data_IF_123307010099
#
_entry.id   IF_123307010099
#
_cell.length_a   1.000
_cell.length_b   1.000
_cell.length_c   1.000
_cell.angle_alpha   90.00
_cell.angle_beta   90.00
_cell.angle_gamma   90.00
#
_symmetry.space_group_name_H-M   'P 1'
#
loop_
_entity.id
_entity.type
_entity.pdbx_description
1 polymer ?
#
# COMPACT_ATOMS: atom_id res chain seq x y z
N UNK A 1 0.61 6.71 7.23
CA UNK A 1 -0.23 5.74 8.31
C UNK A 1 -0.12 4.79 7.35
N UNK A 2 0.56 3.19 8.42
CA UNK A 2 0.61 2.41 7.51
C UNK A 2 -0.11 0.94 7.89
N UNK A 3 -0.80 1.16 9.11
CA UNK A 3 -1.95 0.10 9.99
C UNK A 3 -3.24 -0.30 8.73
N UNK A 4 -3.70 -1.27 9.48
CA UNK A 4 -5.13 -1.33 9.06
C UNK A 4 -6.21 0.21 8.93
N UNK A 5 -6.47 0.97 8.01
CA UNK A 5 -7.18 1.38 8.30
C UNK A 5 -8.65 1.22 8.30
N UNK A 6 -9.27 1.46 9.90
CA UNK A 6 -10.67 1.21 10.36
C UNK A 6 -11.73 2.48 9.43
N UNK A 7 -12.82 1.80 8.82
CA UNK A 7 -13.50 2.57 8.60
C UNK A 7 -13.88 3.77 9.69
N UNK A 8 -14.52 3.94 10.57
CA UNK A 8 -14.31 4.38 11.75
C UNK A 8 -13.30 5.61 12.57
N UNK A 9 -12.19 4.88 12.12
CA UNK A 9 -11.26 5.93 12.37
C UNK A 9 -10.72 6.55 10.92
N UNK A 10 -11.20 6.66 10.27
CA UNK A 10 -10.85 7.68 8.81
C UNK A 10 -11.14 9.23 9.19
N UNK A 11 -11.87 9.53 9.80
CA UNK A 11 -12.05 11.09 10.23
C UNK A 11 -10.74 11.76 11.48
N UNK A 12 -9.89 10.88 12.14
CA UNK A 12 -8.99 10.85 12.92
C UNK A 12 -7.73 10.69 12.11
N UNK A 13 -7.51 10.30 10.59
CA UNK A 13 -6.74 10.21 9.97
C UNK A 13 -6.61 11.67 8.81
N UNK A 14 -7.20 11.42 7.97
CA UNK A 14 -7.66 12.82 7.57
C UNK A 14 -7.30 13.84 7.77
N UNK A 15 -6.36 14.66 6.82
CA UNK A 15 -5.70 16.47 7.56
C UNK A 15 -4.61 15.96 8.01
N UNK A 16 -4.24 14.64 8.58
CA UNK A 16 -3.67 14.41 9.34
C UNK A 16 -2.26 13.40 9.01
N UNK A 17 -2.27 12.21 7.90
CA UNK A 17 -1.13 11.69 7.44
C UNK A 17 -1.09 11.94 6.27
N UNK A 18 -0.06 12.72 5.88
CA UNK A 18 0.49 12.78 4.48
C UNK A 18 0.32 11.48 3.41
N UNK A 19 0.12 10.19 3.45
CA UNK A 19 0.16 9.18 3.29
C UNK A 19 -0.81 8.01 3.77
N UNK A 20 -1.51 7.44 3.19
CA UNK A 20 -2.18 6.50 4.04
C UNK A 20 -1.84 4.51 3.04
N UNK A 21 -1.57 4.09 3.39
CA UNK A 21 -0.86 2.86 2.92
C UNK A 21 -1.65 1.91 2.87
N UNK A 22 -2.89 1.64 3.69
CA UNK A 22 -3.50 0.64 3.66
C UNK A 22 -5.16 0.53 2.80
N UNK A 23 -5.23 1.67 1.75
CA UNK A 23 -6.68 1.43 0.91
C UNK A 23 -6.78 -0.25 0.11
N UNK A 24 -7.06 -0.88 1.10
CA UNK A 24 -7.65 -2.00 0.90
C UNK A 24 -8.90 -2.97 0.35
N UNK A 25 -9.82 -1.62 0.04
CA UNK A 25 -11.41 -2.09 0.07
C UNK A 25 -11.70 -1.33 -0.74
N UNK A 26 -13.06 -1.55 -1.45
CA UNK A 26 -14.05 -0.69 -1.88
C UNK A 26 -14.24 0.78 -0.92
N UNK A 27 -15.31 -0.20 0.06
CA UNK A 27 -16.09 0.31 0.97
C UNK A 27 -15.19 1.45 1.75
N UNK A 28 -13.95 1.64 2.00
CA UNK A 28 -12.87 2.40 2.41
C UNK A 28 -12.97 3.28 1.51
N UNK A 29 -12.68 3.38 -0.04
CA UNK A 29 -12.46 4.07 -0.80
C UNK A 29 -13.52 4.81 -0.95
N UNK A 30 -14.80 4.96 -0.35
CA UNK A 30 -15.61 5.35 -0.66
C UNK A 30 -16.20 6.16 0.61
N UNK A 31 -15.49 5.39 1.36
CA UNK A 31 -15.70 6.38 3.12
C UNK A 31 -14.54 7.45 3.05
N UNK A 32 -13.94 7.08 2.39
CA UNK A 32 -12.59 8.25 2.49
C UNK A 32 -12.73 9.16 1.46
N UNK A 33 -13.83 8.90 0.40
CA UNK A 33 -14.04 10.00 -0.89
C UNK A 33 -14.79 10.59 0.19
N UNK A 34 -16.04 10.27 0.57
CA UNK A 34 -17.53 11.17 1.64
C UNK A 34 -16.98 11.78 2.42
N UNK A 35 -15.52 11.62 3.39
CA UNK A 35 -15.05 12.02 4.43
C UNK A 35 -13.97 13.37 3.90
N UNK A 36 -13.39 13.65 2.78
CA UNK A 36 -12.47 14.04 2.02
C UNK A 36 -13.22 15.01 1.51
N UNK A 37 -14.62 14.98 1.11
CA UNK A 37 -15.29 15.67 0.21
C UNK A 37 -15.80 17.12 1.44
N UNK A 38 -16.53 16.33 2.35
CA UNK A 38 -17.07 16.84 3.74
C UNK A 38 -16.00 18.06 4.19
N UNK A 39 -14.24 17.50 4.29
CA UNK A 39 -13.33 18.38 4.54
C UNK A 39 -13.10 18.99 3.64
N UNK A 40 -13.21 19.16 2.42
CA UNK A 40 -12.97 19.91 1.19
C UNK A 40 -11.92 19.73 0.99
N UNK A 41 -10.76 18.11 1.19
CA UNK A 41 -9.65 17.75 1.17
C UNK A 41 -9.40 16.85 0.17
N UNK A 42 -7.96 16.65 -0.50
CA UNK A 42 -8.02 15.37 -1.22
C UNK A 42 -7.14 14.44 0.00
N UNK A 43 -7.08 13.07 -0.12
CA UNK A 43 -6.37 12.13 0.30
C UNK A 43 -5.46 11.82 -0.56
N UNK A 44 -3.82 11.29 0.08
CA UNK A 44 -3.16 10.48 -0.79
C UNK A 44 -3.41 9.08 -0.23
N UNK A 45 -3.46 8.34 -1.27
CA UNK A 45 -3.45 6.67 -0.70
C UNK A 45 -2.29 6.10 -1.24
N UNK A 46 -1.85 4.64 -0.84
CA UNK A 46 -1.29 3.43 -1.84
C UNK A 46 -2.71 2.75 -1.79
N UNK A 47 -2.67 1.91 -2.80
CA UNK A 47 -3.53 0.73 -3.03
C UNK A 47 -2.74 -0.17 -2.40
N UNK A 48 -3.58 -1.49 -1.15
CA UNK A 48 -2.64 -2.03 -0.80
C UNK A 48 -3.30 -3.94 -1.95
N UNK A 49 -2.19 -4.19 -1.97
CA UNK A 49 -2.37 -5.43 -2.71
C UNK A 49 -1.90 -7.00 -2.29
N UNK A 50 -2.88 -7.72 -1.81
CA UNK A 50 -2.47 -9.61 -1.26
C UNK A 50 -2.07 -10.37 -2.14
N UNK A 51 -0.30 -9.81 -2.80
CA UNK A 51 0.22 -10.90 -3.38
C UNK A 51 0.33 -11.54 -3.22
N UNK A 52 0.66 -12.23 -1.51
CA UNK A 52 0.76 -13.43 -1.27
C UNK A 52 -0.33 -14.40 -1.39
N UNK A 53 -1.34 -14.41 -1.27
CA UNK A 53 -2.95 -14.38 -1.41
C UNK A 53 -3.05 -15.00 0.23
N UNK A 54 -2.62 -14.85 1.68
CA UNK A 54 -3.21 -14.92 2.87
C UNK A 54 -3.82 -14.01 3.30
N UNK A 55 -5.05 -15.06 3.59
CA UNK A 55 -6.48 -14.21 3.99
C UNK A 55 -6.47 -13.64 5.31
N UNK A 56 -5.31 -13.29 6.25
CA UNK A 56 -4.81 -12.89 7.25
C UNK A 56 -4.46 -11.67 6.90
N UNK A 57 -3.99 -11.32 5.51
CA UNK A 57 -3.46 -10.10 5.32
C UNK A 57 -4.55 -9.36 4.37
N UNK A 58 -4.62 -8.23 4.53
CA UNK A 58 -5.71 -7.54 3.95
C UNK A 58 -5.31 -6.76 2.40
N UNK A 59 -6.18 -6.46 1.37
CA UNK A 59 -5.67 -5.86 0.12
C UNK A 59 -6.12 -6.61 -0.79
N UNK A 60 -6.77 -5.82 -1.93
CA UNK A 60 -7.00 -6.56 -3.29
C UNK A 60 -6.21 -7.20 -4.08
N UNK A 61 -6.69 -8.40 -4.47
CA UNK A 61 -5.87 -9.22 -4.92
C UNK A 61 -5.45 -9.04 -6.72
N UNK A 62 -4.15 -9.75 -7.19
CA UNK A 62 -3.71 -8.88 -7.97
C UNK A 62 -4.23 -9.21 -9.25
N UNK A 63 -5.53 -9.98 -9.96
CA UNK A 63 -6.13 -10.13 -10.73
C UNK A 63 -7.23 -8.64 -10.72
N UNK A 64 -7.45 -8.10 -9.43
CA UNK A 64 -8.24 -7.33 -8.97
C UNK A 64 -7.67 -5.60 -9.74
N UNK A 65 -6.44 -5.24 -9.43
CA UNK A 65 -5.86 -4.09 -8.73
C UNK A 65 -6.47 -3.38 -9.87
N UNK A 66 -6.14 -3.25 -11.16
CA UNK A 66 -6.54 -2.77 -12.39
C UNK A 66 -8.25 -2.07 -12.49
N UNK A 67 -9.20 -3.09 -12.16
CA UNK A 67 -10.73 -3.05 -12.04
C UNK A 67 -10.60 -2.20 -10.69
N UNK A 68 -10.06 -2.31 -10.24
CA UNK A 68 -10.04 -0.97 -8.57
C UNK A 68 -9.60 0.26 -8.76
N UNK A 69 -8.49 0.25 -9.51
CA UNK A 69 -7.38 1.60 -9.89
C UNK A 69 -8.78 2.53 -11.06
N UNK A 70 -9.23 1.75 -11.73
CA UNK A 70 -10.45 2.13 -12.98
C UNK A 70 -11.60 2.58 -12.12
N UNK A 71 -12.37 1.90 -11.29
CA UNK A 71 -12.94 2.66 -10.44
C UNK A 71 -12.69 4.04 -8.95
N UNK A 72 -11.60 3.74 -8.78
CA UNK A 72 -10.86 4.60 -7.60
C UNK A 72 -10.75 5.93 -8.54
N UNK A 73 -10.16 6.01 -9.42
CA UNK A 73 -9.83 6.82 -10.80
C UNK A 73 -10.74 8.42 -10.89
N UNK A 74 -12.22 7.68 -10.65
CA UNK A 74 -13.65 8.09 -11.10
C UNK A 74 -14.09 9.01 -9.64
N UNK A 75 -13.24 8.63 -8.41
CA UNK A 75 -13.53 9.74 -7.21
C UNK A 75 -12.71 11.01 -7.03
N UNK A 76 -13.09 12.20 -6.73
CA UNK A 76 -12.59 13.40 -6.99
C UNK A 76 -11.71 13.79 -5.43
N UNK A 77 -11.68 13.01 -4.77
CA UNK A 77 -10.84 13.50 -3.22
C UNK A 77 -9.67 12.40 -2.70
N UNK A 78 -10.00 10.96 -3.87
CA UNK A 78 -8.88 10.36 -3.16
C UNK A 78 -7.98 9.85 -4.37
N UNK A 79 -6.94 9.98 -4.05
CA UNK A 79 -5.90 10.05 -5.42
C UNK A 79 -4.73 8.87 -4.49
N UNK A 80 -4.30 7.82 -5.97
CA UNK A 80 -3.83 6.71 -5.71
C UNK A 80 -2.41 7.24 -6.14
N UNK A 81 -1.13 7.22 -5.44
CA UNK A 81 0.03 7.48 -5.22
C UNK A 81 0.96 6.54 -5.66
N UNK A 82 0.54 5.06 -5.61
CA UNK A 82 1.57 4.04 -5.91
C UNK A 82 0.57 2.55 -4.98
N UNK A 83 1.63 1.49 -5.31
CA UNK A 83 0.93 0.55 -4.44
C UNK A 83 2.10 -0.25 -3.16
N UNK A 84 1.36 -0.89 -2.43
CA UNK A 84 1.76 -1.21 -1.09
C UNK A 84 1.96 -2.57 -1.27
N UNK A 85 2.24 -3.99 -0.34
CA UNK A 85 2.36 -4.97 0.13
C UNK A 85 3.27 -5.29 1.23
N UNK A 86 2.25 -6.31 1.82
CA UNK A 86 3.40 -7.06 3.34
C UNK A 86 3.40 -8.58 2.74
N UNK A 87 4.76 -8.74 2.49
CA UNK A 87 5.10 -10.02 2.40
C UNK A 87 5.12 -10.89 3.70
N UNK A 88 4.40 -12.47 3.28
CA UNK A 88 4.48 -13.65 4.53
C UNK A 88 5.88 -12.92 5.78
N UNK A 89 5.74 -13.58 6.91
CA UNK A 89 6.58 -13.63 7.49
C UNK A 89 7.16 -15.25 7.77
N UNK A 90 9.04 -14.89 7.10
CA UNK A 90 9.55 -16.20 7.19
C UNK A 90 10.92 -15.69 7.74
N UNK A 91 11.59 -17.55 7.58
CA UNK A 91 13.22 -17.18 8.04
C UNK A 91 14.50 -17.06 6.80
N UNK A 92 13.70 -17.59 6.13
CA UNK A 92 14.74 -16.50 5.40
C UNK A 92 14.19 -15.86 4.48
N UNK A 93 14.82 -14.12 4.09
CA UNK A 93 14.10 -12.96 3.52
C UNK A 93 14.13 -13.13 1.76
N UNK A 94 14.89 -14.30 1.31
CA UNK A 94 14.65 -14.55 -0.07
C UNK A 94 13.18 -15.33 -0.44
N UNK A 95 12.55 -16.12 0.43
CA UNK A 95 11.22 -16.23 0.05
C UNK A 95 10.65 -15.32 -0.26
N UNK A 96 10.53 -13.95 0.09
CA UNK A 96 9.90 -12.86 -0.20
C UNK A 96 10.04 -12.51 -1.71
N UNK A 97 11.06 -12.83 -2.50
CA UNK A 97 11.64 -11.75 -3.52
C UNK A 97 9.91 -12.09 -4.40
N UNK A 98 9.82 -13.81 -4.57
CA UNK A 98 8.50 -14.14 -5.55
C UNK A 98 7.46 -12.19 -5.31
N UNK A 99 7.57 -11.81 -3.89
CA UNK A 99 6.34 -11.28 -3.47
C UNK A 99 6.40 -9.88 -3.91
N UNK A 100 7.51 -9.09 -3.92
CA UNK A 100 8.31 -8.06 -4.17
C UNK A 100 7.85 -8.09 -5.88
N UNK A 101 8.65 -9.08 -7.05
CA UNK A 101 8.46 -8.95 -7.92
C UNK A 101 7.65 -8.81 -8.57
N UNK A 102 6.38 -9.62 -8.05
CA UNK A 102 4.97 -9.69 -8.55
C UNK A 102 4.65 -8.37 -8.41
N UNK A 103 4.81 -7.66 -7.18
CA UNK A 103 4.09 -6.23 -6.49
C UNK A 103 4.72 -5.30 -7.84
N UNK A 104 6.08 -5.49 -8.30
CA UNK A 104 6.63 -4.36 -9.32
C UNK A 104 6.45 -4.46 -10.57
N UNK A 105 6.16 -5.88 -11.15
CA UNK A 105 5.46 -6.15 -12.08
C UNK A 105 3.90 -5.65 -12.29
N UNK A 106 3.02 -5.47 -11.23
CA UNK A 106 1.62 -5.02 -11.23
C UNK A 106 1.80 -3.51 -11.38
N UNK A 107 3.04 -2.89 -10.71
CA UNK A 107 3.41 -1.08 -10.63
C UNK A 107 3.52 -1.04 -11.80
N UNK A 108 4.72 -1.56 -12.82
CA UNK A 108 4.93 -1.24 -13.91
C UNK A 108 4.26 -1.23 -15.33
N UNK A 109 2.60 -2.22 -14.81
CA UNK A 109 1.47 -2.25 -15.80
C UNK A 109 0.78 -1.38 -15.68
N UNK A 110 0.41 -0.65 -14.44
CA UNK A 110 -0.77 0.23 -14.24
C UNK A 110 0.31 1.74 -14.26
N UNK A 111 1.67 1.69 -14.33
CA UNK A 111 1.69 2.85 -14.43
C UNK A 111 1.69 3.45 -15.86
N UNK A 112 1.76 2.76 -16.81
CA UNK A 112 1.28 2.52 -18.05
C UNK A 112 -0.17 2.82 -18.74
N UNK A 113 -1.24 2.83 -18.03
CA UNK A 113 -2.44 2.79 -18.08
C UNK A 113 -2.78 4.30 -17.64
N UNK A 114 -2.54 5.04 -17.21
CA UNK A 114 -2.83 6.38 -17.62
C UNK A 114 -4.17 6.95 -16.57
N UNK A 115 -4.74 6.25 -15.38
CA UNK A 115 -5.90 6.45 -15.10
C UNK A 115 -5.87 7.86 -14.54
N UNK A 116 -6.73 8.82 -14.47
CA UNK A 116 -6.92 9.81 -13.81
C UNK A 116 -6.68 9.72 -12.36
N UNK A 117 -5.85 10.62 -11.09
CA UNK A 117 -5.69 10.47 -10.11
C UNK A 117 -5.30 9.21 -9.51
N UNK A 118 -4.72 8.50 -10.55
CA UNK A 118 -3.73 7.62 -10.02
C UNK A 118 -1.99 7.68 -10.82
N UNK A 119 -1.28 7.91 -9.90
CA UNK A 119 0.11 7.95 -10.52
C UNK A 119 1.60 6.79 -9.62
N UNK A 120 2.18 5.96 -10.52
CA UNK A 120 2.39 5.59 -9.73
C UNK A 120 4.54 5.46 -9.30
N UNK A 121 4.07 6.84 -8.44
CA UNK A 121 4.92 6.95 -7.82
C UNK A 121 6.10 6.30 -6.74
N UNK A 122 5.08 5.65 -5.58
CA UNK A 122 5.73 4.99 -4.76
C UNK A 122 5.69 3.28 -4.66
N UNK A 123 5.96 2.41 -4.68
CA UNK A 123 6.39 1.19 -4.49
C UNK A 123 7.20 0.83 -2.96
N UNK A 124 5.51 0.87 -2.10
CA UNK A 124 5.59 0.60 -0.83
C UNK A 124 5.99 -0.71 -0.06
N UNK A 125 7.08 -1.77 0.00
CA UNK A 125 7.86 -2.77 0.26
C UNK A 125 8.44 -2.98 0.99
N UNK A 126 8.45 -4.05 1.76
CA UNK A 126 9.44 -4.58 3.05
C UNK A 126 9.50 -3.93 4.08
N UNK A 127 9.88 -4.56 5.22
CA UNK A 127 10.08 -4.58 6.57
C UNK A 127 11.54 -4.47 7.02
N UNK A 128 11.66 -4.78 8.03
CA UNK A 128 12.81 -4.90 8.88
C UNK A 128 13.55 -6.41 8.23
N UNK A 129 12.98 -7.10 8.49
CA UNK A 129 13.65 -8.29 8.04
C UNK A 129 13.93 -8.68 6.72
N UNK A 130 13.16 -7.94 5.57
CA UNK A 130 13.05 -8.40 4.05
C UNK A 130 13.31 -6.86 3.32
N UNK A 131 13.65 -5.82 4.04
CA UNK A 131 13.64 -4.53 3.37
C UNK A 131 14.87 -4.43 2.13
N UNK A 132 16.48 -5.64 2.31
CA UNK A 132 17.17 -5.69 1.35
C UNK A 132 16.61 -6.42 0.14
N UNK A 133 16.12 -6.93 0.31
CA UNK A 133 15.28 -7.60 -1.27
C UNK A 133 14.33 -6.90 -1.54
N UNK A 134 13.55 -6.25 -0.48
CA UNK A 134 12.44 -5.52 -1.28
C UNK A 134 13.34 -4.26 -2.00
N UNK A 135 14.31 -3.51 -1.84
CA UNK A 135 14.93 -2.65 -2.62
C UNK A 135 15.60 -3.19 -3.70
N UNK A 136 16.16 -4.34 -3.70
CA UNK A 136 16.45 -5.13 -4.86
C UNK A 136 15.50 -5.23 -6.05
N UNK A 137 14.20 -5.33 -5.59
CA UNK A 137 13.12 -6.03 -6.26
C UNK A 137 12.14 -4.11 -6.75
N UNK A 138 13.06 -3.20 -6.31
CA UNK A 138 12.47 -1.77 -6.55
C UNK A 138 11.80 -0.96 -5.77
N UNK A 139 12.05 -1.27 -4.43
CA UNK A 139 11.07 -0.85 -3.60
C UNK A 139 11.50 0.97 -3.81
N UNK A 140 11.09 2.33 -3.50
CA UNK A 140 11.44 2.78 -3.12
C UNK A 140 10.70 3.61 -1.73
N UNK A 141 9.97 2.90 -1.15
CA UNK A 141 9.79 2.96 0.42
C UNK A 141 9.55 1.62 1.05
N UNK A 142 10.23 1.79 2.20
CA UNK A 142 10.30 1.06 3.23
C UNK A 142 10.07 1.14 4.41
N UNK A 143 9.24 0.46 5.41
CA UNK A 143 8.70 0.05 6.69
C UNK A 143 9.51 -0.14 7.72
N UNK A 144 10.34 0.48 8.42
CA UNK A 144 11.35 -0.15 9.20
C UNK A 144 10.70 0.58 10.27
N UNK A 145 10.83 -0.63 11.80
CA UNK A 145 9.92 -0.40 12.98
C UNK A 145 10.74 -1.55 13.84
N UNK A 146 10.90 -2.49 13.94
CA UNK A 146 11.50 -3.07 14.78
C UNK A 146 12.98 -3.06 15.04
N UNK A 147 13.85 -2.78 13.90
CA UNK A 147 15.21 -2.13 14.63
C UNK A 147 15.17 -0.83 14.62
N UNK A 148 14.37 -0.39 14.51
CA UNK A 148 14.20 1.35 15.23
C UNK A 148 13.94 1.37 16.85
N UNK A 149 12.68 0.57 17.07
CA UNK A 149 12.45 0.83 18.39
C UNK A 149 12.34 -0.36 19.51
N UNK A 150 12.59 -1.49 18.80
CA UNK A 150 13.21 -2.42 19.78
C UNK A 150 14.78 -2.88 20.25
N UNK A 151 15.31 -2.12 21.62
CA UNK A 151 16.38 -1.97 22.23
C UNK A 151 16.89 -3.24 22.29
N UNK A 152 16.50 -4.41 21.80
CA UNK A 152 16.84 -5.75 22.16
C UNK A 152 16.59 -6.52 20.58
N UNK A 153 16.84 -5.56 19.69
CA UNK A 153 16.84 -5.91 18.11
C UNK A 153 18.73 -6.16 17.94
N UNK A 154 19.24 -7.56 17.43
CA UNK A 154 19.98 -7.54 17.11
C UNK A 154 19.92 -7.93 15.52
N UNK A 155 21.12 -7.22 14.66
CA UNK A 155 20.89 -7.54 13.29
C UNK A 155 21.59 -8.80 13.56
N UNK A 156 21.11 -10.16 12.34
CA UNK A 156 21.50 -11.21 12.18
C UNK A 156 22.38 -11.20 11.36
#
# INVERSE_FOLDING_TARGET
>A
MIGRLQTNKVKDVIGRAFLIHSLDRWSLAEYIERRAEKERTVVSTLLQVNVSGEKSKGGVAPGEVQDFLYAVSRLNHLRVQGLMTMAPEVDDPEETRPVFKELRRIFDIVKESKYPRVEMRYLSMGMTQDFEVAIEEGANMVRIGRALFDPGFKEV
#
